data_IF_011010768675
#
_entry.id   IF_011010768675
#
_cell.length_a   1.000
_cell.length_b   1.000
_cell.length_c   1.000
_cell.angle_alpha   90.00
_cell.angle_beta   90.00
_cell.angle_gamma   90.00
#
_symmetry.space_group_name_H-M   'P 1'
#
loop_
_entity.id
_entity.type
_entity.pdbx_description
1 polymer ?
#
# COMPACT_ATOMS: atom_id res chain seq x y z
N UNK A 1 24.10 -18.75 -5.30
CA UNK A 1 23.25 -19.18 -5.61
C UNK A 1 22.47 -18.68 -5.73
N UNK A 2 21.63 -18.42 -7.11
CA UNK A 2 20.78 -17.75 -7.50
C UNK A 2 18.80 -18.09 -7.10
N UNK A 3 18.69 -16.92 -6.11
CA UNK A 3 17.11 -17.33 -5.82
C UNK A 3 16.49 -16.12 -6.45
N UNK A 4 15.81 -15.96 -7.30
CA UNK A 4 14.76 -15.69 -7.75
C UNK A 4 13.09 -16.14 -7.73
N UNK A 5 12.78 -15.66 -6.47
CA UNK A 5 11.20 -16.36 -6.02
C UNK A 5 10.08 -15.45 -6.89
N UNK A 6 9.98 -16.10 -8.26
CA UNK A 6 8.80 -15.49 -9.28
C UNK A 6 7.65 -16.05 -8.80
N UNK A 7 6.57 -14.87 -7.57
CA UNK A 7 5.17 -15.27 -7.28
C UNK A 7 4.41 -14.53 -8.49
N UNK A 8 3.82 -15.78 -9.27
CA UNK A 8 2.54 -15.73 -10.18
C UNK A 8 1.41 -15.02 -8.81
N UNK A 9 0.74 -14.09 -9.25
CA UNK A 9 -0.50 -13.95 -8.58
C UNK A 9 -1.30 -13.91 -9.75
N UNK A 10 -2.41 -15.04 -9.14
CA UNK A 10 -3.54 -14.83 -10.04
C UNK A 10 -4.53 -13.75 -10.22
N UNK A 11 -4.50 -12.77 -11.01
CA UNK A 11 -4.59 -11.70 -11.11
C UNK A 11 -6.36 -12.06 -12.34
N UNK A 12 -7.74 -12.05 -11.19
CA UNK A 12 -8.35 -12.20 -12.70
C UNK A 12 -8.44 -10.60 -13.29
N UNK A 13 -8.83 -11.02 -14.77
CA UNK A 13 -8.75 -10.43 -15.64
C UNK A 13 -9.51 -8.55 -15.34
N UNK A 14 -9.57 -8.12 -14.34
CA UNK A 14 -10.43 -6.73 -14.81
C UNK A 14 -9.64 -5.88 -13.91
N UNK A 15 -8.20 -5.96 -13.23
CA UNK A 15 -7.62 -4.42 -12.54
C UNK A 15 -6.87 -4.11 -13.70
N UNK A 16 -7.24 -2.50 -13.67
CA UNK A 16 -6.24 -2.03 -14.40
C UNK A 16 -5.25 -1.35 -13.79
N UNK A 17 -4.81 -1.52 -12.54
CA UNK A 17 -3.49 -1.47 -12.00
C UNK A 17 -2.32 -2.53 -11.93
N UNK A 18 -2.05 -2.63 -12.55
CA UNK A 18 -0.40 -3.77 -12.29
C UNK A 18 0.43 -3.17 -11.44
N UNK A 19 0.37 -4.00 -10.09
CA UNK A 19 1.67 -3.56 -8.98
C UNK A 19 2.66 -4.72 -9.17
N UNK A 20 3.96 -4.36 -10.00
CA UNK A 20 4.57 -4.87 -9.57
C UNK A 20 5.71 -5.19 -8.61
N UNK A 21 6.10 -6.19 -7.76
CA UNK A 21 7.07 -6.10 -6.35
C UNK A 21 8.45 -6.95 -6.84
N UNK A 22 9.37 -6.23 -6.89
CA UNK A 22 10.59 -6.78 -7.43
C UNK A 22 11.37 -6.66 -5.90
N UNK A 23 11.80 -7.93 -5.66
CA UNK A 23 13.02 -7.49 -4.69
C UNK A 23 14.25 -8.81 -5.13
N UNK A 24 15.24 -7.69 -4.55
CA UNK A 24 16.92 -7.99 -4.81
C UNK A 24 17.84 -7.90 -3.92
N UNK A 25 18.21 -9.08 -3.10
CA UNK A 25 19.27 -9.00 -2.09
C UNK A 25 20.24 -9.94 -2.23
N UNK A 26 21.38 -8.80 -1.87
CA UNK A 26 22.98 -9.36 -1.99
C UNK A 26 23.80 -9.71 -0.90
N UNK A 27 23.76 -10.64 -0.24
CA UNK A 27 24.93 -10.70 0.91
C UNK A 27 26.30 -11.71 0.21
N UNK A 28 27.69 -10.42 0.98
CA UNK A 28 29.04 -11.16 0.91
C UNK A 28 29.13 -11.80 1.69
N UNK A 29 28.78 -11.82 2.55
CA UNK A 29 29.02 -12.98 3.96
C UNK A 29 28.07 -14.14 4.35
N UNK A 30 28.91 -15.07 4.34
CA UNK A 30 28.24 -16.86 4.05
C UNK A 30 27.53 -16.21 5.77
N UNK A 31 27.48 -16.08 6.66
CA UNK A 31 26.94 -15.94 7.86
C UNK A 31 25.51 -14.77 7.65
N UNK A 32 25.49 -14.43 6.91
CA UNK A 32 24.39 -13.48 6.30
C UNK A 32 22.99 -13.91 6.38
N UNK A 33 21.66 -13.81 7.14
CA UNK A 33 20.32 -13.81 7.26
C UNK A 33 19.68 -12.89 6.31
N UNK A 34 18.71 -13.20 5.36
CA UNK A 34 18.35 -11.89 4.54
C UNK A 34 17.08 -12.47 4.85
N UNK A 35 15.79 -11.61 5.09
CA UNK A 35 14.27 -12.13 5.07
C UNK A 35 13.84 -10.98 4.01
N UNK A 36 12.88 -11.25 3.28
CA UNK A 36 12.45 -9.78 2.87
C UNK A 36 10.88 -10.40 2.32
N UNK A 37 9.93 -9.58 2.97
CA UNK A 37 8.22 -9.27 3.02
C UNK A 37 7.78 -8.81 1.79
N UNK A 38 6.64 -8.74 0.74
CA UNK A 38 5.96 -8.45 0.32
C UNK A 38 4.39 -8.44 0.16
N UNK A 39 3.94 -7.35 0.48
CA UNK A 39 2.28 -7.90 0.15
C UNK A 39 1.44 -6.45 -0.21
N UNK A 40 1.25 -6.95 -1.20
CA UNK A 40 0.17 -6.20 -2.21
C UNK A 40 -1.40 -6.27 -1.56
N UNK A 41 -2.18 -5.31 -1.60
CA UNK A 41 -3.63 -4.87 -1.07
C UNK A 41 -4.51 -4.07 -1.66
N UNK A 42 -5.61 -4.64 -2.09
CA UNK A 42 -6.68 -4.02 -3.02
C UNK A 42 -7.87 -3.65 -1.77
N UNK A 43 -8.38 -2.51 -1.87
CA UNK A 43 -9.16 -1.84 -1.06
C UNK A 43 -10.51 -2.39 -2.29
N UNK A 44 -11.19 -2.71 -1.34
CA UNK A 44 -12.57 -3.95 -1.48
C UNK A 44 -13.77 -2.89 -1.53
N UNK A 45 -14.67 -2.67 -2.41
CA UNK A 45 -15.46 -2.32 -2.87
C UNK A 45 -16.80 -2.23 -1.70
N UNK A 46 -16.73 -3.63 -1.26
CA UNK A 46 -17.61 -4.03 -0.08
C UNK A 46 -17.39 -3.04 1.18
N UNK A 47 -15.73 -2.46 1.62
CA UNK A 47 -15.68 -1.94 2.38
C UNK A 47 -16.28 -0.76 2.16
N UNK A 48 -15.78 -0.47 1.11
CA UNK A 48 -16.49 1.13 1.01
C UNK A 48 -17.57 1.55 0.78
N UNK A 49 -18.55 0.54 0.51
CA UNK A 49 -20.18 0.54 0.50
C UNK A 49 -20.37 0.49 2.03
N UNK A 50 -19.58 -0.51 2.96
CA UNK A 50 -20.10 -0.23 4.52
C UNK A 50 -20.02 1.10 4.64
N UNK A 51 -18.56 1.58 4.36
CA UNK A 51 -18.50 3.42 4.87
C UNK A 51 -19.93 4.17 4.63
N UNK A 52 -19.95 4.13 3.46
CA UNK A 52 -21.16 4.84 2.50
C UNK A 52 -22.77 4.64 3.37
N UNK A 53 -22.89 3.33 3.91
CA UNK A 53 -23.94 2.55 4.64
C UNK A 53 -24.12 3.44 6.19
N UNK A 54 -23.02 4.15 6.58
CA UNK A 54 -22.84 5.03 7.89
C UNK A 54 -22.96 6.16 7.49
N UNK A 55 -23.32 6.47 6.31
CA UNK A 55 -23.27 8.06 5.83
C UNK A 55 -21.81 8.72 5.43
N UNK A 56 -20.49 7.34 5.50
CA UNK A 56 -19.62 8.32 5.35
C UNK A 56 -19.33 8.04 3.95
N UNK A 57 -19.03 9.68 3.66
CA UNK A 57 -18.38 9.90 1.94
C UNK A 57 -17.63 8.93 1.62
N UNK A 58 -17.14 8.68 0.43
CA UNK A 58 -16.46 7.77 -0.54
C UNK A 58 -14.78 8.21 -0.23
N UNK A 59 -14.89 9.40 -0.61
CA UNK A 59 -13.24 9.64 -0.60
C UNK A 59 -13.09 9.99 1.04
N UNK A 60 -13.70 10.43 1.94
CA UNK A 60 -13.40 10.36 3.52
C UNK A 60 -13.30 9.12 3.80
N UNK A 61 -14.42 7.41 3.11
CA UNK A 61 -13.51 6.06 3.61
C UNK A 61 -12.63 5.80 2.70
N UNK A 62 -12.24 6.53 1.73
CA UNK A 62 -10.58 6.11 0.86
C UNK A 62 -9.71 7.07 1.76
N UNK A 63 -9.58 7.69 1.95
CA UNK A 63 -8.72 8.48 2.72
C UNK A 63 -8.54 7.62 4.29
N UNK A 64 -9.22 7.34 4.84
CA UNK A 64 -9.41 6.53 6.20
C UNK A 64 -8.60 5.29 6.26
N UNK A 65 -8.97 4.43 4.85
CA UNK A 65 -8.34 3.14 5.10
C UNK A 65 -7.07 3.68 4.59
N UNK A 66 -6.44 4.44 3.81
CA UNK A 66 -5.14 4.49 2.87
C UNK A 66 -4.47 5.17 4.08
N UNK A 67 -5.11 6.28 5.05
CA UNK A 67 -4.00 6.65 6.45
C UNK A 67 -4.63 4.77 7.73
N UNK A 68 -5.00 4.15 7.55
CA UNK A 68 -4.46 3.08 8.11
C UNK A 68 -3.93 2.36 7.65
N UNK A 69 -3.63 2.04 6.50
CA UNK A 69 -2.36 1.12 5.89
C UNK A 69 -1.20 1.89 5.86
N UNK A 70 -1.56 3.24 6.22
CA UNK A 70 0.63 4.26 6.08
C UNK A 70 0.50 4.36 7.65
N UNK A 71 -0.50 4.24 8.42
CA UNK A 71 -0.14 4.59 9.99
C UNK A 71 1.24 4.18 10.82
N UNK A 72 1.78 2.94 10.57
CA UNK A 72 2.82 2.72 11.07
C UNK A 72 4.02 3.11 10.60
N UNK A 73 4.08 3.45 9.16
CA UNK A 73 4.73 4.19 8.25
C UNK A 73 5.12 5.93 9.12
N UNK A 74 4.16 6.07 8.99
CA UNK A 74 3.65 7.52 9.69
C UNK A 74 4.08 7.40 11.36
N UNK A 75 4.23 6.50 11.94
CA UNK A 75 4.63 6.60 13.15
C UNK A 75 6.11 6.58 13.59
N UNK A 76 7.41 5.69 12.31
CA UNK A 76 8.26 5.82 12.30
C UNK A 76 9.27 7.10 11.75
N UNK A 77 8.15 7.88 10.90
CA UNK A 77 8.82 9.02 11.02
C UNK A 77 8.59 10.32 11.71
N UNK A 78 9.90 11.13 11.54
CA UNK A 78 10.11 12.26 12.38
C UNK A 78 9.02 13.33 12.55
N UNK A 79 8.28 13.89 14.03
CA UNK A 79 7.00 14.47 13.58
C UNK A 79 6.80 15.82 12.83
N UNK A 80 8.68 16.22 12.63
CA UNK A 80 8.61 17.73 11.60
C UNK A 80 7.93 17.63 10.25
N UNK A 81 7.78 15.89 9.93
CA UNK A 81 7.21 15.90 8.35
C UNK A 81 5.73 15.27 8.43
N UNK A 82 4.77 15.45 9.68
CA UNK A 82 3.89 14.57 9.58
C UNK A 82 2.46 15.52 9.21
N UNK A 83 3.06 16.81 9.63
CA UNK A 83 1.94 17.40 8.97
C UNK A 83 1.75 17.98 7.32
N UNK A 84 2.91 17.69 6.40
CA UNK A 84 3.06 17.82 5.18
C UNK A 84 2.07 16.25 4.49
N UNK A 85 2.87 15.85 5.47
CA UNK A 85 2.28 13.76 4.90
C UNK A 85 0.90 14.06 4.59
N UNK A 86 0.43 14.71 5.42
CA UNK A 86 -1.10 14.41 5.41
C UNK A 86 -1.98 15.54 3.89
N UNK A 87 -1.28 16.45 3.62
CA UNK A 87 -1.32 16.96 2.61
C UNK A 87 -1.36 16.32 1.79
N UNK A 88 0.19 15.95 1.74
CA UNK A 88 0.46 15.34 0.03
C UNK A 88 -0.43 13.98 -0.57
N UNK A 89 -0.79 13.08 0.71
CA UNK A 89 -1.86 11.93 0.60
C UNK A 89 -2.89 12.59 0.23
N UNK A 90 -3.90 13.70 0.65
CA UNK A 90 -5.08 14.07 0.16
C UNK A 90 -4.92 14.48 -1.48
N UNK A 91 -4.29 15.19 -1.75
CA UNK A 91 -3.89 15.88 -3.02
C UNK A 91 -3.55 14.41 -3.86
N UNK A 92 -3.27 14.03 -3.66
CA UNK A 92 -2.53 12.53 -4.55
C UNK A 92 -3.78 11.62 -5.02
N UNK A 93 -5.01 11.64 -3.84
CA UNK A 93 -6.25 11.02 -4.17
C UNK A 93 -7.25 11.99 -4.68
N UNK A 94 -7.31 13.12 -4.71
CA UNK A 94 -8.17 14.30 -5.44
C UNK A 94 -7.53 14.27 -6.81
N UNK A 95 -8.12 12.34 -8.11
CA UNK A 95 -7.64 13.03 -9.10
C UNK A 95 -7.62 11.22 -9.65
N UNK A 96 -6.92 11.13 -8.83
CA UNK A 96 -7.07 9.25 -9.28
C UNK A 96 -8.11 8.19 -9.01
N UNK A 97 -9.11 8.67 -8.61
CA UNK A 97 -10.46 8.10 -8.17
C UNK A 97 -11.44 8.68 -9.48
N UNK A 98 -10.93 7.65 -10.74
CA UNK A 98 -12.18 7.79 -12.27
C UNK A 98 -11.78 6.56 -12.90
#
# INVERSE_FOLDING_TARGET
MYGALRLVVDAPAACKYVTSVLIGTQAKNPSARIEHEATTSKIGEDQLFYFQQRGIDYEKAMAAMISGFCRDVFNELPDEFGAEVNQLMSLKLEGSVG
#
